data_IF_650465247276
#
_entry.id   IF_650465247276
#
_cell.length_a   1.000
_cell.length_b   1.000
_cell.length_c   1.000
_cell.angle_alpha   90.00
_cell.angle_beta   90.00
_cell.angle_gamma   90.00
#
_symmetry.space_group_name_H-M   'P 1'
#
loop_
_entity.id
_entity.type
_entity.pdbx_description
1 polymer ?
#
# COMPACT_ATOMS: atom_id res chain seq x y z
N UNK A 1 5.38 -7.54 -6.04
CA UNK A 1 4.71 -6.50 -6.83
C UNK A 1 5.45 -6.91 -8.33
N UNK A 2 6.66 -7.18 -8.97
CA UNK A 2 7.36 -7.31 -10.19
C UNK A 2 6.51 -8.53 -10.40
N UNK A 3 6.81 -9.60 -9.74
CA UNK A 3 6.58 -10.65 -9.92
C UNK A 3 5.53 -11.41 -10.39
N UNK A 4 4.56 -10.51 -9.30
CA UNK A 4 2.72 -10.87 -9.75
C UNK A 4 2.79 -10.16 -11.16
N UNK A 5 2.96 -8.80 -11.41
CA UNK A 5 2.51 -8.30 -12.64
C UNK A 5 3.53 -9.08 -13.79
N UNK A 6 4.94 -9.58 -13.67
CA UNK A 6 5.54 -10.27 -15.00
C UNK A 6 4.69 -11.64 -15.21
N UNK A 7 3.76 -12.12 -14.35
CA UNK A 7 3.23 -13.49 -14.01
C UNK A 7 1.62 -13.25 -15.01
N UNK A 8 0.93 -12.59 -14.44
CA UNK A 8 -0.32 -12.03 -14.46
C UNK A 8 -0.59 -10.84 -15.61
N UNK A 9 0.42 -10.11 -15.95
CA UNK A 9 0.36 -8.61 -16.35
C UNK A 9 -0.18 -7.89 -15.82
N UNK A 10 0.23 -6.24 -16.70
CA UNK A 10 0.07 -5.41 -15.88
C UNK A 10 -0.95 -3.80 -16.77
N UNK A 11 -0.33 -4.53 -17.79
CA UNK A 11 -0.98 -3.68 -18.44
C UNK A 11 -2.65 -3.34 -18.63
N UNK A 12 -2.60 -4.79 -18.86
CA UNK A 12 -4.61 -5.01 -19.08
C UNK A 12 -4.91 -5.47 -18.07
N UNK A 13 -5.39 -5.86 -16.96
CA UNK A 13 -5.66 -6.18 -16.16
C UNK A 13 -7.43 -6.26 -15.60
N UNK A 14 -8.00 -7.54 -16.47
CA UNK A 14 -9.38 -7.75 -16.63
C UNK A 14 -10.06 -8.42 -15.12
N UNK A 15 -10.88 -7.64 -14.69
CA UNK A 15 -11.43 -8.68 -13.12
C UNK A 15 -10.52 -10.30 -12.80
N UNK A 16 -10.84 -11.39 -13.73
CA UNK A 16 -10.34 -12.35 -13.48
C UNK A 16 -8.97 -12.42 -13.20
N UNK A 17 -8.13 -11.75 -14.11
CA UNK A 17 -6.47 -11.14 -13.76
C UNK A 17 -6.12 -10.63 -12.56
N UNK A 18 -7.47 -9.96 -12.07
CA UNK A 18 -7.23 -9.19 -10.70
C UNK A 18 -7.64 -10.25 -9.77
N UNK A 19 -8.41 -10.60 -9.96
CA UNK A 19 -8.91 -12.00 -8.78
C UNK A 19 -7.72 -13.18 -8.64
N UNK A 20 -7.44 -13.61 -10.01
CA UNK A 20 -6.05 -14.82 -9.70
C UNK A 20 -4.89 -14.36 -9.09
N UNK A 21 -4.60 -12.73 -9.35
CA UNK A 21 -3.49 -11.92 -8.84
C UNK A 21 -3.90 -12.12 -6.84
N UNK A 22 -4.76 -11.79 -6.50
CA UNK A 22 -5.77 -11.92 -5.12
C UNK A 22 -5.80 -13.25 -4.81
N UNK A 23 -5.88 -14.04 -5.59
CA UNK A 23 -5.37 -15.51 -5.05
C UNK A 23 -4.12 -16.45 -4.88
N UNK A 24 -3.45 -16.12 -5.55
CA UNK A 24 -1.59 -16.53 -5.49
C UNK A 24 -1.60 -15.96 -4.21
N UNK A 25 -1.64 -14.14 -3.94
CA UNK A 25 -0.98 -13.42 -3.01
C UNK A 25 -1.95 -14.31 -1.50
N UNK A 26 -2.95 -14.53 -1.74
CA UNK A 26 -3.89 -14.99 -0.43
C UNK A 26 -3.46 -16.23 -0.46
N UNK A 27 -2.61 -17.27 -0.70
CA UNK A 27 -2.37 -19.09 -0.46
C UNK A 27 -1.04 -18.47 0.22
N UNK A 28 -0.17 -17.50 0.28
CA UNK A 28 1.10 -17.00 0.78
C UNK A 28 1.01 -16.25 2.21
N UNK A 29 -0.75 -15.38 2.25
CA UNK A 29 -0.53 -14.89 3.58
C UNK A 29 -1.41 -16.22 4.56
N UNK A 30 -2.68 -16.65 3.92
CA UNK A 30 -3.09 -17.69 4.10
C UNK A 30 -1.91 -18.66 5.44
N UNK A 31 -0.79 -18.68 4.85
CA UNK A 31 0.00 -19.97 5.28
C UNK A 31 0.93 -19.28 6.50
N UNK A 32 0.49 -17.42 6.39
CA UNK A 32 1.34 -16.68 7.78
C UNK A 32 0.01 -16.88 8.90
N UNK A 33 -0.76 -16.62 8.09
CA UNK A 33 -1.98 -16.65 9.65
C UNK A 33 -1.94 -17.74 10.04
N UNK A 34 -1.97 -19.12 9.41
CA UNK A 34 -2.09 -20.32 10.14
C UNK A 34 -0.70 -20.84 10.82
N UNK A 35 0.27 -20.09 10.88
CA UNK A 35 1.67 -20.18 11.33
C UNK A 35 1.80 -19.29 12.52
N UNK A 36 1.20 -18.28 12.65
CA UNK A 36 1.35 -16.93 13.58
C UNK A 36 0.07 -16.93 14.10
N UNK A 37 -0.83 -17.61 13.83
CA UNK A 37 -2.18 -16.68 14.38
C UNK A 37 -2.89 -15.55 13.53
N UNK A 38 -4.34 -15.37 13.66
CA UNK A 38 -4.84 -14.05 12.96
C UNK A 38 -4.72 -12.77 13.94
N UNK A 39 -4.34 -11.72 13.32
CA UNK A 39 -4.89 -10.91 14.91
C UNK A 39 -6.33 -10.34 15.32
N UNK A 40 -6.07 -10.73 16.63
CA UNK A 40 -6.97 -10.89 17.81
C UNK A 40 -7.90 -9.98 17.78
N UNK A 41 -9.16 -9.97 18.28
CA UNK A 41 -10.13 -8.91 18.43
C UNK A 41 -9.81 -7.47 18.79
N UNK A 42 -8.94 -7.04 18.49
CA UNK A 42 -8.41 -5.61 19.03
C UNK A 42 -8.97 -4.72 18.37
N UNK A 43 -8.25 -3.52 18.30
CA UNK A 43 -8.56 -2.02 17.62
C UNK A 43 -7.43 -1.88 17.24
N UNK A 44 -7.17 -2.91 15.94
CA UNK A 44 -6.29 -2.81 15.14
C UNK A 44 -6.31 -1.86 14.18
N UNK A 45 -5.40 -1.39 13.77
CA UNK A 45 -5.52 -0.65 11.77
C UNK A 45 -4.19 -1.10 11.11
N UNK A 46 -4.33 -1.66 9.88
CA UNK A 46 -3.07 -1.34 9.11
C UNK A 46 -1.88 -0.18 8.73
N UNK A 47 -0.84 -0.39 8.87
CA UNK A 47 0.49 0.49 8.50
C UNK A 47 0.71 0.69 7.32
N UNK A 48 0.42 0.61 5.91
CA UNK A 48 1.03 0.52 5.13
C UNK A 48 2.00 1.45 4.69
N UNK A 49 3.49 0.75 4.48
CA UNK A 49 4.86 1.58 3.82
C UNK A 49 5.04 1.34 2.92
N UNK A 50 4.54 1.01 1.50
CA UNK A 50 4.90 0.84 0.04
C UNK A 50 4.40 1.82 -0.57
N UNK A 51 5.18 2.23 -1.93
CA UNK A 51 4.80 3.01 -2.60
C UNK A 51 3.70 2.57 -3.52
N UNK A 52 2.79 1.59 -3.31
CA UNK A 52 1.70 1.00 -3.59
C UNK A 52 0.64 2.55 -2.80
N UNK A 53 0.52 1.92 -1.34
CA UNK A 53 -0.29 2.45 -0.40
C UNK A 53 0.25 4.29 -0.65
N UNK A 54 1.24 4.55 -0.77
CA UNK A 54 1.29 5.75 -0.98
C UNK A 54 0.61 6.64 -2.24
N UNK A 55 0.59 5.52 -3.71
CA UNK A 55 0.14 5.53 -4.63
C UNK A 55 -1.19 6.03 -4.64
N UNK A 56 -1.65 5.36 -3.91
CA UNK A 56 -3.54 5.07 -3.14
C UNK A 56 -3.87 6.14 -2.59
N UNK A 57 -3.01 6.83 -1.45
CA UNK A 57 -3.62 7.94 -0.36
C UNK A 57 -3.18 9.18 -1.82
N UNK A 58 -2.48 8.99 -2.84
CA UNK A 58 -1.96 10.20 -3.45
C UNK A 58 -3.60 10.57 -4.38
N UNK A 59 -3.96 9.17 -5.11
CA UNK A 59 -5.26 9.16 -6.11
C UNK A 59 -6.24 9.48 -4.90
N UNK A 60 -6.54 9.02 -3.69
CA UNK A 60 -7.71 9.38 -3.15
C UNK A 60 -7.86 11.09 -2.73
N UNK A 61 -6.50 11.35 -2.67
CA UNK A 61 -6.45 13.22 -2.33
C UNK A 61 -6.74 14.16 -3.48
N UNK A 62 -6.68 13.33 -4.58
CA UNK A 62 -6.99 14.14 -5.61
C UNK A 62 -5.26 14.96 -6.20
N UNK A 63 -4.58 14.42 -5.81
CA UNK A 63 -3.38 15.52 -5.48
C UNK A 63 -2.78 15.68 -7.14
N UNK A 64 -2.67 16.34 -7.51
CA UNK A 64 -2.18 16.91 -8.96
C UNK A 64 -0.44 16.95 -9.34
N UNK A 65 -0.12 16.45 -8.34
CA UNK A 65 1.67 16.16 -7.80
C UNK A 65 1.72 15.39 -6.59
N UNK A 66 2.45 14.51 -6.58
CA UNK A 66 2.81 13.81 -5.16
C UNK A 66 3.51 14.72 -4.57
N UNK A 67 2.66 14.94 -3.11
CA UNK A 67 3.20 15.73 -1.86
C UNK A 67 3.27 14.56 -0.98
N UNK A 68 4.90 14.15 -0.52
CA UNK A 68 4.70 13.58 0.98
C UNK A 68 3.94 14.26 1.80
N UNK A 69 4.25 15.35 1.94
CA UNK A 69 4.13 15.93 3.35
C UNK A 69 2.03 15.89 3.57
N UNK A 70 1.78 15.17 2.84
CA UNK A 70 -0.24 15.18 2.48
C UNK A 70 -0.33 13.65 2.33
N UNK A 71 0.33 12.77 2.30
CA UNK A 71 0.27 11.38 1.90
C UNK A 71 0.57 10.54 3.49
N UNK A 72 1.67 11.16 3.91
CA UNK A 72 2.48 10.56 4.89
C UNK A 72 1.65 11.13 6.24
N UNK A 73 1.10 9.77 6.99
CA UNK A 73 0.37 9.91 8.01
C UNK A 73 -0.94 9.92 7.64
N UNK A 74 -1.67 10.07 5.85
CA UNK A 74 -2.71 10.37 6.27
C UNK A 74 -3.89 8.76 6.30
N UNK A 75 -4.79 9.34 6.76
CA UNK A 75 -5.57 8.06 7.54
C UNK A 75 -7.03 7.83 6.77
N UNK A 76 -7.12 6.31 5.97
CA UNK A 76 -8.33 5.95 5.01
C UNK A 76 -9.04 4.86 5.80
N UNK A 77 -10.09 4.83 5.39
CA UNK A 77 -11.27 4.18 5.95
C UNK A 77 -10.94 3.14 4.72
N UNK A 78 -11.56 1.79 5.04
CA UNK A 78 -11.85 0.35 4.53
C UNK A 78 -12.52 0.74 3.10
N UNK A 79 -13.74 1.48 2.88
CA UNK A 79 -14.46 1.72 1.69
C UNK A 79 -13.46 2.71 1.06
N UNK A 80 -12.76 3.88 1.88
CA UNK A 80 -11.93 4.66 0.58
C UNK A 80 -11.06 4.04 -0.12
N UNK A 81 -10.01 2.94 0.45
CA UNK A 81 -9.10 2.15 -0.37
C UNK A 81 -10.00 1.30 -1.20
N UNK A 82 -11.20 0.55 -0.68
CA UNK A 82 -11.55 0.00 -1.80
C UNK A 82 -11.99 0.63 -3.02
N UNK A 83 -13.09 2.30 -3.22
CA UNK A 83 -12.89 3.19 -3.99
C UNK A 83 -11.93 3.69 -4.79
N UNK A 84 -10.77 3.73 -4.42
CA UNK A 84 -9.59 3.63 -4.89
C UNK A 84 -8.97 2.67 -5.78
N UNK A 85 -9.39 1.67 -5.24
CA UNK A 85 -8.60 0.26 -6.25
C UNK A 85 -9.80 0.43 -7.47
N UNK A 86 -10.66 0.50 -7.00
CA UNK A 86 -12.43 0.14 -7.93
C UNK A 86 -11.87 1.29 -9.47
N UNK A 87 -11.44 2.46 -9.06
CA UNK A 87 -11.33 3.47 -10.17
C UNK A 87 -10.10 2.83 -10.56
N UNK A 88 -8.71 2.71 -10.11
CA UNK A 88 -7.50 2.27 -10.64
C UNK A 88 -7.82 0.93 -11.71
N UNK A 89 -8.78 0.18 -11.35
CA UNK A 89 -9.29 -0.87 -11.91
C UNK A 89 -10.02 -0.34 -13.65
N UNK A 90 -10.72 0.41 -13.19
CA UNK A 90 -11.57 1.31 -14.13
C UNK A 90 -10.73 1.94 -14.97
N UNK A 91 -9.69 2.52 -14.79
CA UNK A 91 -8.59 3.30 -15.51
C UNK A 91 -8.03 2.70 -16.78
N UNK A 92 -7.94 2.90 -17.86
CA UNK A 92 -6.94 2.45 -18.93
C UNK A 92 -5.40 2.78 -18.58
N UNK A 93 -4.66 1.70 -19.22
CA UNK A 93 -3.09 2.17 -19.08
C UNK A 93 -2.23 3.39 -19.68
N UNK A 94 -3.29 4.36 -19.96
CA UNK A 94 -2.84 5.71 -20.60
C UNK A 94 -3.31 6.44 -19.38
N UNK A 95 -4.39 6.49 -18.98
CA UNK A 95 -5.43 6.83 -17.72
C UNK A 95 -4.31 7.02 -16.48
N UNK A 96 -3.36 5.51 -16.24
CA UNK A 96 -2.40 5.65 -15.07
C UNK A 96 -1.58 6.29 -15.25
N UNK A 97 -1.35 5.92 -16.36
CA UNK A 97 0.70 6.55 -16.88
C UNK A 97 0.49 8.18 -16.62
N UNK A 98 -0.41 8.66 -17.12
CA UNK A 98 -0.91 10.12 -17.24
C UNK A 98 -1.55 10.73 -15.79
N UNK A 99 -1.71 9.54 -14.42
CA UNK A 99 -1.86 10.07 -13.12
C UNK A 99 -0.35 10.45 -12.40
N UNK A 100 -0.69 11.95 -11.80
CA UNK A 100 0.64 12.27 -11.32
C UNK A 100 1.51 11.42 -10.36
N UNK A 101 0.47 10.86 -9.45
CA UNK A 101 0.82 9.71 -8.09
C UNK A 101 1.42 8.35 -8.43
N UNK A 102 0.80 8.13 -10.08
CA UNK A 102 1.74 6.61 -10.41
C UNK A 102 2.64 6.96 -11.52
N UNK A 103 2.10 7.80 -12.92
CA UNK A 103 3.52 7.67 -13.55
C UNK A 103 3.99 6.52 -14.52
N UNK A 104 4.60 6.42 -15.52
CA UNK A 104 5.31 5.61 -16.73
C UNK A 104 5.67 4.29 -15.26
N UNK A 105 6.72 4.55 -14.91
CA UNK A 105 7.23 3.74 -14.05
C UNK A 105 6.45 2.56 -13.55
N UNK A 106 4.84 2.97 -12.88
CA UNK A 106 4.33 2.14 -12.00
C UNK A 106 3.02 1.64 -12.74
N UNK A 107 2.85 2.65 -14.00
CA UNK A 107 1.30 2.17 -14.51
C UNK A 107 1.21 0.80 -14.45
N UNK A 108 1.95 -0.08 -14.74
CA UNK A 108 1.94 -1.78 -14.55
C UNK A 108 1.48 -2.34 -13.80
N UNK A 109 2.21 -1.69 -12.64
CA UNK A 109 2.52 -2.56 -11.38
C UNK A 109 1.41 -2.13 -10.51
N UNK A 110 0.98 -0.79 -10.60
CA UNK A 110 -0.33 -0.70 -9.11
C UNK A 110 -1.06 -1.14 -9.22
N UNK A 111 -1.87 -2.19 -10.41
CA UNK A 111 -2.69 -3.24 -9.97
C UNK A 111 -2.43 -4.26 -9.16
N UNK A 112 -0.99 -5.07 -9.69
CA UNK A 112 -0.50 -5.90 -8.82
C UNK A 112 -0.69 -5.35 -7.34
N UNK A 113 0.05 -4.33 -6.90
CA UNK A 113 0.06 -3.70 -5.70
C UNK A 113 -1.29 -3.75 -5.32
N UNK A 114 -2.42 -2.96 -5.85
CA UNK A 114 -3.42 -3.48 -4.88
C UNK A 114 -4.04 -4.67 -4.91
N UNK A 115 -3.87 -5.96 -5.78
CA UNK A 115 -4.04 -7.13 -5.78
C UNK A 115 -3.46 -7.42 -3.97
N UNK A 116 -2.24 -7.17 -4.20
CA UNK A 116 -1.27 -7.14 -2.85
C UNK A 116 -2.03 -7.04 -1.67
N UNK A 117 -2.46 -5.65 -1.68
CA UNK A 117 -3.17 -4.88 -0.37
C UNK A 117 -4.63 -5.72 -0.41
N UNK A 118 -5.19 -5.91 -1.06
CA UNK A 118 -6.40 -6.30 -1.11
C UNK A 118 -6.65 -8.39 -0.53
N UNK A 119 -5.28 -8.60 -1.27
CA UNK A 119 -4.98 -10.43 0.10
C UNK A 119 -5.30 -9.66 1.46
N UNK A 120 -4.33 -8.96 1.62
CA UNK A 120 -3.62 -8.33 3.18
C UNK A 120 -5.49 -7.81 3.88
N UNK A 121 -5.66 -7.12 3.32
CA UNK A 121 -7.15 -6.30 4.10
C UNK A 121 -8.18 -7.74 3.82
N UNK A 122 -8.46 -8.64 3.12
CA UNK A 122 -9.10 -9.44 3.54
C UNK A 122 -8.82 -10.95 4.38
N UNK A 123 -7.15 -11.10 4.81
CA UNK A 123 -6.83 -11.93 5.74
C UNK A 123 -6.78 -10.93 7.36
N UNK A 124 -6.66 -9.49 7.24
CA UNK A 124 -6.81 -8.82 8.06
C UNK A 124 -7.64 -7.89 8.17
N UNK A 125 -8.86 -8.11 8.40
CA UNK A 125 -9.88 -7.28 8.00
C UNK A 125 -9.52 -5.89 8.88
N UNK A 126 -9.30 -4.84 8.52
CA UNK A 126 -9.37 -3.36 9.82
C UNK A 126 -10.17 -2.41 9.05
N UNK A 127 -10.82 -1.79 10.06
CA UNK A 127 -11.77 -0.42 9.52
C UNK A 127 -10.69 0.77 8.88
N UNK A 128 -9.48 0.72 9.03
CA UNK A 128 -8.85 2.07 8.93
C UNK A 128 -6.96 1.42 8.23
N UNK A 129 -6.86 2.44 7.56
CA UNK A 129 -5.53 2.16 7.11
C UNK A 129 -4.94 3.28 7.56
N UNK A 130 -3.53 3.45 7.48
CA UNK A 130 -2.33 4.66 8.05
C UNK A 130 -1.52 4.45 7.15
N UNK A 131 -1.30 5.50 6.09
CA UNK A 131 -0.46 5.46 5.04
C UNK A 131 1.29 6.23 5.76
N UNK A 132 1.88 5.42 5.57
CA UNK A 132 3.55 5.90 5.84
C UNK A 132 4.51 6.28 4.65
N UNK A 133 4.98 7.23 4.15
CA UNK A 133 5.71 7.53 3.00
C UNK A 133 7.41 7.32 4.03
N UNK A 134 7.59 6.57 4.62
CA UNK A 134 8.87 6.38 5.31
C UNK A 134 8.49 4.78 5.75
N UNK A 135 10.28 4.00 5.61
CA UNK A 135 10.12 2.74 5.76
C UNK A 135 10.81 1.88 6.61
N UNK A 136 11.32 0.94 6.15
CA UNK A 136 12.85 0.37 7.33
C UNK A 136 13.52 0.74 7.30
N UNK A 137 14.52 1.79 6.09
CA UNK A 137 15.72 2.25 6.23
C UNK A 137 15.26 3.76 7.10
N UNK A 138 14.42 4.44 7.30
CA UNK A 138 14.33 5.59 7.81
C UNK A 138 14.05 4.94 9.56
N UNK A 139 13.29 4.31 9.89
CA UNK A 139 13.54 3.46 11.18
C UNK A 139 15.07 3.08 11.60
N UNK A 140 15.67 2.21 10.64
CA UNK A 140 16.99 1.86 10.87
C UNK A 140 17.91 3.12 11.23
N UNK A 141 17.92 3.95 10.30
CA UNK A 141 18.51 5.71 10.67
C UNK A 141 18.40 6.10 11.86
N UNK A 142 16.82 6.08 12.43
CA UNK A 142 16.26 6.64 13.43
C UNK A 142 17.09 5.78 14.83
N UNK A 143 17.16 4.67 14.45
CA UNK A 143 18.14 3.37 15.86
C UNK A 143 19.21 3.71 16.10
N UNK A 144 19.88 4.21 14.67
CA UNK A 144 21.56 4.01 14.79
C UNK A 144 21.82 5.44 15.04
N UNK A 145 20.96 6.46 15.01
CA UNK A 145 21.17 7.87 15.65
C UNK A 145 21.01 7.68 17.49
N UNK A 146 19.87 6.99 17.53
CA UNK A 146 19.74 6.80 18.80
C UNK A 146 21.13 6.02 19.84
N UNK A 147 21.02 5.19 19.12
CA UNK A 147 22.38 4.60 19.73
C UNK A 147 23.63 5.23 19.67
N UNK A 148 23.95 6.14 18.72
CA UNK A 148 25.37 7.02 18.84
C UNK A 148 25.08 8.23 19.45
N UNK A 149 23.63 8.28 19.95
CA UNK A 149 23.25 9.72 21.10
C UNK A 149 23.04 10.81 20.36
N UNK A 150 23.14 10.74 18.66
CA UNK A 150 22.64 12.05 18.59
C UNK A 150 21.64 12.34 17.84
N UNK A 151 20.64 11.66 18.51
CA UNK A 151 18.97 11.24 18.19
C UNK A 151 18.26 11.17 19.91
N UNK A 152 18.46 12.05 20.99
CA UNK A 152 17.70 12.10 22.16
C UNK A 152 16.05 12.69 22.27
N UNK A 153 15.20 11.68 21.58
CA UNK A 153 14.16 12.33 21.74
C UNK A 153 13.14 11.99 22.95
N UNK A 154 13.43 12.42 23.99
CA UNK A 154 11.75 12.56 24.27
C UNK A 154 10.91 13.18 23.54
N UNK A 155 9.93 12.90 22.94
CA UNK A 155 8.73 13.04 22.10
C UNK A 155 8.18 14.92 21.84
N UNK A 156 9.58 15.53 22.28
CA UNK A 156 9.39 17.70 21.55
C UNK A 156 9.73 17.47 20.89
N UNK A 157 8.82 17.83 19.47
CA UNK A 157 9.35 17.93 18.27
C UNK A 157 8.96 19.65 18.47
N UNK A 158 9.95 20.50 18.08
CA UNK A 158 9.51 21.91 17.42
C UNK A 158 8.74 22.08 16.86
#
# INVERSE_FOLDING_TARGET
MVTLAERHGGHQVTPEIYAAMIAEVAALVDSFVAEHGGLGDGHIHLLGTSGTVTTIAGVHLELRRYERRRVDGCWMVDDQVTRVIERLLAWSYEDRVANACIGAERADLVLAGCAILDAIRRAFPCQRLRVADRGLREGMLVQMMREDGVWGGDGSTP
#
